data_IF_089791954597
#
_entry.id   IF_089791954597
#
_cell.length_a   1.000
_cell.length_b   1.000
_cell.length_c   1.000
_cell.angle_alpha   90.00
_cell.angle_beta   90.00
_cell.angle_gamma   90.00
#
_symmetry.space_group_name_H-M   'P 1'
#
loop_
_entity.id
_entity.type
_entity.pdbx_description
1 polymer ?
#
# COMPACT_ATOMS: atom_id res chain seq x y z
N UNK A 1 4.05 11.49 1.14
CA UNK A 1 3.67 10.01 0.65
C UNK A 1 2.74 10.06 1.84
N UNK A 2 1.44 9.00 1.21
CA UNK A 2 0.74 8.29 1.50
C UNK A 2 0.29 7.19 1.29
N UNK A 3 -0.49 5.91 1.83
CA UNK A 3 -1.04 4.44 1.06
C UNK A 3 -2.72 4.90 0.97
N UNK A 4 -3.02 4.96 2.18
CA UNK A 4 -5.10 4.62 2.49
C UNK A 4 -5.74 5.98 2.42
N UNK A 5 -7.06 6.20 1.76
CA UNK A 5 -7.23 7.49 2.31
C UNK A 5 -8.91 6.95 1.94
N UNK A 6 -8.87 6.71 3.46
CA UNK A 6 -10.29 5.95 4.32
C UNK A 6 -10.78 6.66 4.93
N UNK A 7 -12.70 6.66 4.42
CA UNK A 7 -13.35 7.26 6.10
C UNK A 7 -13.30 6.51 7.03
N UNK A 8 -13.50 7.06 8.59
CA UNK A 8 -13.33 6.92 9.65
C UNK A 8 -14.31 5.35 9.74
N UNK A 9 -13.20 4.57 10.25
CA UNK A 9 -14.09 3.49 10.43
C UNK A 9 -14.37 3.55 11.93
N UNK A 10 -15.32 2.98 12.85
CA UNK A 10 -15.71 2.61 14.17
C UNK A 10 -14.97 1.15 14.32
N UNK A 11 -14.37 0.23 13.46
CA UNK A 11 -13.89 -0.63 13.41
C UNK A 11 -12.52 -0.57 14.39
N UNK A 12 -12.12 -1.23 15.71
CA UNK A 12 -10.71 -1.08 15.84
C UNK A 12 -9.90 -1.64 14.99
N UNK A 13 -8.52 -1.07 14.78
CA UNK A 13 -7.66 -1.39 13.90
C UNK A 13 -6.04 -1.60 14.87
N UNK A 14 -5.36 -2.48 14.28
CA UNK A 14 -4.13 -2.84 14.55
C UNK A 14 -3.06 -1.30 14.15
N UNK A 15 -2.06 -0.57 15.23
CA UNK A 15 -1.15 1.05 15.01
C UNK A 15 -0.74 0.59 13.88
N UNK A 16 -0.34 -0.78 13.60
CA UNK A 16 0.76 -0.83 12.34
C UNK A 16 0.36 -0.36 11.39
N UNK A 17 -1.22 -0.94 10.82
CA UNK A 17 -2.03 -1.10 9.56
C UNK A 17 -2.68 0.57 9.66
N UNK A 18 -3.13 1.35 10.89
CA UNK A 18 -3.72 2.48 11.12
C UNK A 18 -3.01 3.70 10.89
N UNK A 19 -1.44 3.09 10.88
CA UNK A 19 -0.67 4.25 10.84
C UNK A 19 -0.62 4.49 9.20
N UNK A 20 -0.67 3.73 8.68
CA UNK A 20 -0.72 4.33 6.61
C UNK A 20 -2.30 4.67 6.20
N UNK A 21 -2.86 5.20 7.49
CA UNK A 21 -4.37 5.31 6.87
C UNK A 21 -4.71 7.16 7.09
N UNK A 22 -4.81 7.71 6.39
CA UNK A 22 -5.80 9.10 6.56
C UNK A 22 -6.92 9.36 6.21
N UNK A 23 -8.13 9.94 6.78
CA UNK A 23 -8.92 10.88 6.65
C UNK A 23 -9.55 11.60 5.23
N UNK A 24 -10.39 11.19 4.33
CA UNK A 24 -10.38 12.08 3.08
C UNK A 24 -10.50 14.00 3.70
N UNK A 25 -10.71 14.24 5.05
CA UNK A 25 -10.56 15.04 5.56
C UNK A 25 -9.63 15.65 5.98
N UNK A 26 -8.61 14.95 6.46
CA UNK A 26 -7.04 14.78 6.41
C UNK A 26 -6.24 15.05 5.08
N UNK A 27 -6.49 14.37 4.03
CA UNK A 27 -6.06 15.11 3.15
C UNK A 27 -6.56 16.44 2.33
N UNK A 28 -7.91 17.11 2.38
CA UNK A 28 -8.30 17.82 2.26
C UNK A 28 -7.66 18.98 2.93
N UNK A 29 -7.36 19.20 4.30
CA UNK A 29 -6.93 19.75 4.98
C UNK A 29 -5.54 20.29 4.90
N UNK A 30 -4.67 18.91 4.38
CA UNK A 30 -3.11 18.78 4.25
C UNK A 30 -3.07 19.88 2.62
N UNK A 31 -3.52 19.71 1.61
CA UNK A 31 -3.87 20.49 0.30
C UNK A 31 -3.60 22.15 1.02
N UNK A 32 -4.86 21.97 1.82
CA UNK A 32 -5.06 23.92 3.03
C UNK A 32 -3.81 24.51 2.83
N UNK A 33 -3.22 23.04 3.81
CA UNK A 33 -2.56 23.82 4.97
C UNK A 33 -1.20 24.44 4.02
N UNK A 34 -0.76 23.43 3.25
CA UNK A 34 0.31 23.19 2.06
C UNK A 34 0.35 24.83 1.75
N UNK A 35 -0.87 25.35 0.59
CA UNK A 35 -1.24 26.31 -0.07
C UNK A 35 -0.74 27.75 1.27
N UNK A 36 -1.30 27.72 2.35
CA UNK A 36 -1.67 28.96 3.03
C UNK A 36 -0.34 29.20 3.49
N UNK A 37 0.81 27.86 3.65
CA UNK A 37 2.07 28.45 3.81
C UNK A 37 3.09 28.57 2.25
N UNK A 38 2.44 29.08 0.96
CA UNK A 38 3.64 28.76 0.33
C UNK A 38 3.84 28.11 -0.11
N UNK A 39 3.62 27.11 -0.24
CA UNK A 39 3.61 25.68 -0.82
C UNK A 39 3.30 25.72 -2.52
N UNK A 40 3.89 25.57 -3.69
CA UNK A 40 3.27 25.01 -4.65
C UNK A 40 2.86 23.66 -4.78
N UNK A 41 2.31 22.83 -4.67
CA UNK A 41 1.73 21.87 -5.18
C UNK A 41 1.89 21.41 -6.83
N UNK A 42 3.34 20.37 -7.04
CA UNK A 42 3.62 20.15 -8.31
C UNK A 42 3.46 18.64 -8.70
N UNK A 43 3.30 18.48 -9.85
CA UNK A 43 3.60 16.69 -10.15
C UNK A 43 4.95 16.34 -10.01
N UNK A 44 5.20 14.88 -9.72
CA UNK A 44 6.74 14.44 -9.55
C UNK A 44 7.67 14.86 -11.10
N UNK A 45 7.31 14.65 -11.93
CA UNK A 45 8.08 14.90 -13.02
C UNK A 45 7.99 16.44 -12.86
N UNK A 46 7.40 17.47 -12.79
CA UNK A 46 8.06 19.09 -12.28
C UNK A 46 8.63 19.29 -11.23
N UNK A 47 8.36 18.36 -10.21
CA UNK A 47 10.05 18.59 -9.12
C UNK A 47 10.70 17.98 -9.17
N UNK A 48 11.14 16.62 -9.94
CA UNK A 48 12.43 16.50 -10.69
C UNK A 48 12.95 17.51 -11.32
N UNK A 49 12.09 17.82 -12.79
CA UNK A 49 12.94 19.51 -13.73
C UNK A 49 13.17 20.49 -12.29
N UNK A 50 12.61 20.53 -11.37
CA UNK A 50 12.74 21.44 -10.35
C UNK A 50 14.39 20.78 -9.72
N UNK A 51 14.42 19.96 -9.72
CA UNK A 51 15.79 19.42 -8.67
C UNK A 51 16.87 19.46 -9.68
N UNK A 52 17.11 19.29 -11.31
CA UNK A 52 17.83 19.06 -12.15
C UNK A 52 18.10 20.35 -12.85
N UNK A 53 17.41 21.77 -12.39
CA UNK A 53 18.15 22.82 -12.49
C UNK A 53 17.21 24.20 -12.70
N UNK A 54 16.07 23.53 -12.91
CA UNK A 54 15.00 24.69 -13.11
C UNK A 54 14.56 25.55 -11.43
N UNK A 55 15.40 25.54 -10.85
CA UNK A 55 15.34 26.34 -9.26
C UNK A 55 14.94 27.54 -9.34
N UNK A 56 14.12 27.21 -8.91
CA UNK A 56 12.97 28.74 -8.13
C UNK A 56 12.83 28.34 -6.67
N UNK A 57 13.37 29.59 -6.06
CA UNK A 57 12.99 29.87 -4.43
C UNK A 57 12.06 29.77 -4.25
N UNK A 58 11.08 28.68 -4.83
CA UNK A 58 9.74 28.38 -4.18
C UNK A 58 9.59 27.20 -3.26
N UNK A 59 8.86 27.21 -2.54
CA UNK A 59 8.27 25.54 -1.56
C UNK A 59 8.10 25.22 -2.71
N UNK A 60 8.22 23.73 -2.87
CA UNK A 60 6.76 23.28 -3.50
C UNK A 60 6.33 21.76 -2.78
N UNK A 61 5.57 21.34 -3.04
CA UNK A 61 5.51 19.54 -2.19
C UNK A 61 4.73 18.80 -3.36
N UNK A 62 4.85 17.83 -3.03
CA UNK A 62 4.88 16.28 -4.04
C UNK A 62 3.45 15.52 -3.41
N UNK A 63 2.87 15.30 -3.94
CA UNK A 63 1.47 14.25 -3.17
C UNK A 63 1.68 12.92 -4.55
N UNK A 64 2.06 11.65 -3.14
CA UNK A 64 2.68 10.52 -4.17
C UNK A 64 1.70 9.46 -3.13
N UNK A 65 1.16 8.50 -3.56
CA UNK A 65 0.18 7.17 -2.67
C UNK A 65 1.01 6.29 -3.28
N UNK A 66 1.07 5.25 -2.19
CA UNK A 66 2.32 4.01 -2.38
C UNK A 66 1.20 2.65 -2.56
N UNK A 67 1.18 1.66 -3.27
CA UNK A 67 0.54 0.40 -3.22
C UNK A 67 -0.41 -0.01 -4.34
N UNK A 68 -1.12 1.23 -4.22
CA UNK A 68 -2.08 1.32 -5.24
C UNK A 68 -3.58 0.59 -4.77
N UNK A 69 -3.86 0.87 -3.95
CA UNK A 69 -5.34 0.96 -2.90
C UNK A 69 -6.77 1.72 -4.11
N UNK A 70 -7.55 1.05 -3.59
CA UNK A 70 -8.85 1.62 -4.45
C UNK A 70 -9.26 2.66 -3.63
N UNK A 71 -8.88 2.43 -2.43
CA UNK A 71 -9.76 4.06 -1.72
C UNK A 71 -8.85 5.01 -2.38
N UNK A 72 -7.82 5.24 -3.07
CA UNK A 72 -7.06 6.50 -3.83
C UNK A 72 -7.93 6.57 -4.94
N UNK A 73 -8.48 5.53 -5.80
CA UNK A 73 -10.16 6.09 -6.78
C UNK A 73 -10.28 6.78 -6.25
N UNK A 74 -11.38 5.67 -5.41
CA UNK A 74 -12.59 6.07 -4.64
C UNK A 74 -13.00 7.66 -3.61
N UNK A 75 -11.30 7.69 -3.20
CA UNK A 75 -11.60 8.86 -1.59
C UNK A 75 -10.63 9.90 -2.39
N UNK A 76 -9.69 9.20 -2.24
CA UNK A 76 -8.17 10.38 -2.86
C UNK A 76 -8.26 11.33 -4.07
N UNK A 77 -8.93 10.38 -5.27
CA UNK A 77 -8.84 10.85 -6.94
C UNK A 77 -9.82 11.98 -6.99
N UNK A 78 -11.28 12.09 -6.59
CA UNK A 78 -12.08 13.38 -6.71
C UNK A 78 -11.69 14.44 -5.71
N UNK A 79 -10.76 14.05 -4.71
CA UNK A 79 -10.42 15.42 -3.57
C UNK A 79 -9.91 15.87 -4.56
N UNK A 80 -8.68 15.50 -4.80
CA UNK A 80 -7.26 15.88 -5.85
C UNK A 80 -7.32 16.51 -6.67
N UNK A 81 -8.63 16.07 -7.40
CA UNK A 81 -9.04 16.66 -8.88
C UNK A 81 -9.95 17.93 -8.56
N UNK A 82 -10.76 17.26 -7.21
CA UNK A 82 -11.57 19.33 -7.06
C UNK A 82 -10.38 20.02 -6.88
N UNK A 83 -9.31 19.81 -6.13
CA UNK A 83 -8.36 20.92 -5.97
C UNK A 83 -7.24 21.44 -7.01
N UNK A 84 -7.64 20.68 -8.10
CA UNK A 84 -6.49 21.09 -9.39
C UNK A 84 -5.03 20.35 -8.80
N UNK A 85 -4.96 19.13 -8.38
CA UNK A 85 -3.86 19.02 -7.04
C UNK A 85 -2.92 17.87 -7.90
N UNK A 86 -2.07 17.65 -8.67
CA UNK A 86 -1.51 16.70 -9.66
C UNK A 86 -0.90 15.96 -8.41
N UNK A 87 -0.61 14.69 -8.66
CA UNK A 87 -0.24 13.44 -7.75
C UNK A 87 0.33 12.20 -8.38
N UNK A 88 0.93 11.46 -7.77
CA UNK A 88 1.71 9.75 -8.56
C UNK A 88 0.57 9.13 -7.29
N UNK A 89 0.61 8.07 -7.92
CA UNK A 89 0.45 6.53 -7.31
C UNK A 89 1.42 5.60 -7.98
N UNK A 90 1.70 4.70 -7.03
CA UNK A 90 2.76 3.94 -7.10
C UNK A 90 2.56 2.62 -7.46
N UNK A 91 1.77 1.66 -8.02
CA UNK A 91 1.34 0.21 -8.10
C UNK A 91 2.23 -0.57 -8.21
N UNK A 92 1.85 -1.95 -6.97
CA UNK A 92 2.11 -2.86 -7.01
C UNK A 92 1.36 -3.55 -7.86
N UNK A 93 2.26 -4.49 -9.07
CA UNK A 93 1.26 -4.76 -10.51
C UNK A 93 0.43 -6.14 -10.00
N UNK A 94 0.93 -6.66 -8.21
CA UNK A 94 0.09 -8.29 -8.61
C UNK A 94 -1.04 -7.76 -7.80
N UNK A 95 -1.21 -6.06 -7.51
CA UNK A 95 -2.81 -5.55 -6.87
C UNK A 95 -4.03 -5.79 -7.80
N UNK A 96 -3.51 -5.36 -8.61
CA UNK A 96 -4.99 -5.08 -9.65
C UNK A 96 -4.54 -6.24 -10.97
N UNK A 97 -3.93 -7.33 -10.98
CA UNK A 97 -3.74 -8.84 -11.18
C UNK A 97 -4.39 -9.82 -10.54
N UNK A 98 -5.25 -8.87 -8.88
CA UNK A 98 -5.86 -9.99 -8.26
C UNK A 98 -5.23 -10.84 -7.87
N UNK A 99 -3.89 -11.42 -7.40
CA UNK A 99 -2.82 -12.23 -7.47
C UNK A 99 -1.97 -11.96 -6.08
N UNK A 100 -2.18 -11.15 -5.98
CA UNK A 100 -1.77 -10.37 -4.63
C UNK A 100 -2.23 -11.13 -3.26
N UNK A 101 -1.23 -11.20 -2.00
CA UNK A 101 -2.33 -11.48 -0.86
C UNK A 101 -1.64 -10.89 -0.07
N UNK A 102 -2.51 -10.03 0.36
CA UNK A 102 -2.94 -8.97 1.68
C UNK A 102 -2.94 -9.40 2.77
N UNK A 103 -2.12 -10.25 3.50
CA UNK A 103 -1.86 -10.99 4.56
C UNK A 103 -1.36 -10.19 5.16
N UNK A 104 -1.28 -9.04 5.81
CA UNK A 104 -1.07 -8.22 7.18
C UNK A 104 -2.54 -7.92 7.03
N UNK A 105 -3.63 -7.87 6.37
CA UNK A 105 -4.83 -7.48 6.91
C UNK A 105 -5.33 -9.08 7.16
N UNK A 106 -5.19 -9.59 6.14
CA UNK A 106 -5.91 -11.04 6.82
C UNK A 106 -5.33 -11.31 8.48
N UNK A 107 -3.90 -10.78 8.69
CA UNK A 107 -3.60 -11.09 10.34
C UNK A 107 -3.90 -10.42 10.88
N UNK A 108 -4.50 -8.96 10.75
CA UNK A 108 -5.12 -7.99 11.39
C UNK A 108 -6.50 -7.99 11.53
N UNK A 109 -7.05 -8.95 10.67
CA UNK A 109 -8.64 -9.46 11.17
C UNK A 109 -8.98 -10.28 11.88
N UNK A 110 -7.87 -11.82 11.49
CA UNK A 110 -7.74 -12.94 12.35
C UNK A 110 -7.57 -12.32 14.20
N UNK A 111 -6.73 -11.43 14.61
CA UNK A 111 -6.27 -11.11 15.56
C UNK A 111 -7.03 -10.40 16.46
N UNK A 112 -8.24 -9.66 14.79
CA UNK A 112 -8.98 -8.41 15.57
C UNK A 112 -10.26 -9.39 16.25
N UNK A 113 -10.21 -10.24 15.38
CA UNK A 113 -11.82 -11.72 15.43
C UNK A 113 -11.56 -12.24 16.70
N UNK A 114 -10.51 -13.40 17.10
CA UNK A 114 -9.98 -13.93 17.43
C UNK A 114 -9.38 -13.86 19.21
N UNK A 115 -9.78 -14.25 20.04
CA UNK A 115 -8.82 -14.03 21.04
C UNK A 115 -7.82 -14.77 21.96
N UNK A 116 -7.78 -15.74 20.86
CA UNK A 116 -6.82 -16.83 20.84
C UNK A 116 -6.28 -17.31 19.44
N UNK A 117 -4.78 -16.85 19.14
CA UNK A 117 -4.78 -17.48 17.82
C UNK A 117 -3.86 -18.95 18.01
N UNK A 118 -3.80 -19.83 17.17
CA UNK A 118 -2.81 -21.15 17.46
C UNK A 118 -2.27 -21.56 16.11
N UNK A 119 -0.88 -22.05 15.91
CA UNK A 119 -0.68 -22.31 14.71
C UNK A 119 0.34 -23.15 14.75
N UNK A 120 0.67 -24.46 14.24
CA UNK A 120 1.81 -24.76 13.98
C UNK A 120 2.84 -24.01 12.86
N UNK A 121 3.91 -23.48 13.30
CA UNK A 121 4.90 -23.26 12.11
C UNK A 121 6.41 -23.66 12.75
N UNK A 122 7.22 -24.24 10.92
CA UNK A 122 8.71 -25.26 11.11
C UNK A 122 8.42 -26.24 12.30
N UNK A 123 7.22 -26.72 12.41
CA UNK A 123 7.71 -27.90 13.72
C UNK A 123 7.02 -27.15 14.89
N UNK A 124 6.90 -26.29 15.12
CA UNK A 124 6.95 -25.88 16.80
C UNK A 124 5.02 -25.11 16.77
N UNK A 125 4.94 -25.50 17.82
CA UNK A 125 3.65 -24.93 17.87
C UNK A 125 3.25 -23.43 19.02
N UNK A 126 2.70 -22.33 18.42
CA UNK A 126 2.66 -21.17 19.04
C UNK A 126 1.44 -21.04 18.92
N UNK A 127 1.33 -20.47 20.13
CA UNK A 127 0.22 -19.64 20.90
C UNK A 127 0.15 -18.28 21.37
N UNK A 128 -0.34 -17.48 21.21
CA UNK A 128 -0.92 -15.75 21.33
C UNK A 128 -2.55 -15.86 21.86
N UNK A 129 -2.58 -14.71 22.99
CA UNK A 129 -3.52 -14.28 23.26
C UNK A 129 -3.78 -12.62 22.79
N UNK A 130 -5.24 -12.74 22.33
CA UNK A 130 -5.70 -11.24 21.52
C UNK A 130 -6.31 -10.89 22.90
N UNK A 131 -6.77 -11.03 23.95
CA UNK A 131 -7.91 -10.66 24.47
C UNK A 131 -7.92 -9.19 24.57
N UNK A 132 -6.57 -8.10 24.81
CA UNK A 132 -6.17 -6.68 24.99
C UNK A 132 -6.02 -6.07 23.81
N UNK A 133 -6.07 -4.94 23.67
CA UNK A 133 -4.98 -4.36 22.93
C UNK A 133 -3.84 -4.15 22.76
N UNK A 134 -3.05 -4.55 24.00
CA UNK A 134 -1.54 -5.12 23.89
C UNK A 134 -1.14 -5.94 23.74
N UNK A 135 -1.89 -7.19 23.78
CA UNK A 135 -1.75 -8.17 23.17
C UNK A 135 -1.86 -8.83 21.66
N UNK A 136 -3.20 -7.89 21.31
CA UNK A 136 -3.28 -7.92 19.76
C UNK A 136 -2.09 -7.13 19.11
N UNK A 137 -1.93 -6.07 19.52
CA UNK A 137 -0.39 -5.51 19.06
C UNK A 137 0.57 -5.96 19.22
N UNK A 138 1.11 -7.01 20.32
CA UNK A 138 2.18 -7.82 20.33
C UNK A 138 2.07 -9.28 19.45
N UNK A 139 0.81 -9.86 19.34
CA UNK A 139 0.77 -11.45 18.48
C UNK A 139 0.81 -10.20 17.09
N UNK A 140 0.34 -9.28 16.36
CA UNK A 140 0.59 -8.61 15.32
C UNK A 140 2.14 -7.94 14.97
N UNK A 141 2.70 -8.00 15.48
CA UNK A 141 4.02 -7.61 15.36
C UNK A 141 5.02 -8.90 14.93
N UNK A 142 4.80 -9.98 16.71
CA UNK A 142 5.46 -11.23 16.51
C UNK A 142 5.17 -12.03 15.00
N UNK A 143 4.06 -12.18 14.76
CA UNK A 143 3.52 -12.93 13.92
C UNK A 143 3.97 -12.43 12.80
N UNK A 144 4.14 -10.82 12.12
CA UNK A 144 4.35 -10.55 10.92
C UNK A 144 6.00 -10.50 10.81
N UNK A 145 6.89 -10.57 12.01
CA UNK A 145 8.00 -11.23 11.82
C UNK A 145 8.76 -12.31 11.63
N UNK A 146 7.89 -13.42 12.31
CA UNK A 146 7.53 -14.64 11.66
C UNK A 146 7.73 -14.78 10.17
N UNK A 147 6.75 -14.34 9.97
CA UNK A 147 6.14 -14.33 8.27
C UNK A 147 7.43 -13.90 7.19
N UNK A 148 8.47 -12.73 7.91
CA UNK A 148 8.99 -11.97 7.19
C UNK A 148 10.36 -12.51 7.33
N UNK A 149 10.91 -13.47 8.66
CA UNK A 149 11.84 -13.14 8.70
C UNK A 149 12.57 -14.72 7.85
N UNK A 150 11.87 -15.20 6.90
CA UNK A 150 12.58 -16.08 6.25
C UNK A 150 12.59 -16.12 5.09
N UNK A 151 12.77 -17.02 4.26
CA UNK A 151 13.80 -16.59 2.49
C UNK A 151 12.12 -16.28 1.74
N UNK A 152 12.02 -15.24 0.73
CA UNK A 152 10.78 -14.83 0.32
C UNK A 152 10.33 -15.78 -0.57
N UNK A 153 11.46 -16.78 -1.07
CA UNK A 153 10.54 -18.21 -1.87
C UNK A 153 9.44 -19.18 -1.00
N UNK A 154 9.22 -19.12 0.26
CA UNK A 154 8.62 -19.69 0.97
C UNK A 154 7.59 -18.47 1.68
N UNK A 155 7.76 -17.62 1.50
CA UNK A 155 6.32 -16.47 1.92
C UNK A 155 5.32 -16.90 1.90
N UNK A 156 4.40 -17.76 0.61
CA UNK A 156 3.46 -18.17 0.39
C UNK A 156 3.05 -19.33 1.81
N UNK A 157 3.79 -20.42 1.67
CA UNK A 157 3.84 -21.61 2.61
C UNK A 157 3.79 -21.01 4.11
N UNK A 158 4.59 -19.80 4.69
CA UNK A 158 4.44 -19.08 6.02
C UNK A 158 3.31 -18.95 5.95
N UNK A 159 2.62 -17.70 5.24
CA UNK A 159 1.21 -17.37 5.37
C UNK A 159 -0.18 -18.71 5.37
N UNK A 160 0.75 -19.89 4.55
CA UNK A 160 -0.41 -21.01 4.79
C UNK A 160 -0.35 -21.82 5.95
N UNK A 161 0.82 -22.04 6.61
CA UNK A 161 1.11 -22.12 8.12
C UNK A 161 0.29 -21.71 9.01
N UNK A 162 0.20 -20.59 8.95
CA UNK A 162 0.15 -19.50 10.34
C UNK A 162 -2.26 -19.63 10.04
N UNK A 163 -2.50 -19.83 8.67
CA UNK A 163 -3.77 -19.25 8.88
C UNK A 163 -4.32 -20.88 8.23
N UNK A 164 -3.44 -22.10 8.64
CA UNK A 164 -3.92 -23.22 8.35
C UNK A 164 -5.36 -23.81 9.15
N UNK A 165 -5.80 -23.47 10.40
CA UNK A 165 -6.50 -23.77 11.00
C UNK A 165 -7.64 -22.76 11.05
N UNK A 166 -7.95 -21.75 10.06
CA UNK A 166 -8.61 -20.57 10.32
C UNK A 166 -9.02 -20.93 9.02
N UNK A 167 -10.85 -19.76 8.62
CA UNK A 167 -11.48 -19.74 7.31
C UNK A 167 -10.85 -18.59 7.08
N UNK A 168 -9.96 -18.59 6.21
CA UNK A 168 -9.74 -17.47 5.56
C UNK A 168 -9.94 -17.37 4.14
N UNK A 169 -10.08 -16.33 3.23
CA UNK A 169 -10.03 -16.30 1.82
C UNK A 169 -8.85 -15.33 1.54
N UNK A 170 -7.99 -15.91 1.32
CA UNK A 170 -6.33 -15.36 0.36
C UNK A 170 -6.67 -13.84 -0.13
N UNK A 171 -7.44 -14.38 -1.37
CA UNK A 171 -7.89 -13.16 -2.16
C UNK A 171 -8.94 -12.32 -2.14
N UNK A 172 -9.58 -12.42 -1.05
CA UNK A 172 -10.61 -11.66 -0.56
C UNK A 172 -10.42 -10.13 -0.21
N UNK A 173 -9.47 -9.93 0.39
CA UNK A 173 -8.82 -8.56 0.83
C UNK A 173 -8.17 -7.93 -0.23
N UNK A 174 -7.72 -8.95 -1.47
CA UNK A 174 -7.22 -7.90 -2.55
C UNK A 174 -8.05 -7.64 -3.28
N UNK A 175 -9.28 -8.00 -3.62
CA UNK A 175 -10.30 -7.89 -4.15
C UNK A 175 -11.00 -6.80 -3.82
N UNK A 176 -11.30 -6.18 -2.71
CA UNK A 176 -11.31 -5.24 -1.68
C UNK A 176 -10.94 -4.10 -1.60
N UNK A 177 -9.40 -4.35 -2.02
CA UNK A 177 -8.66 -3.27 -0.72
C UNK A 177 -7.96 -2.78 -2.50
N UNK A 178 -7.73 -3.61 -3.14
CA UNK A 178 -6.80 -3.29 -4.92
C UNK A 178 -7.26 -2.16 -5.60
N UNK A 179 -6.80 -1.53 -6.18
CA UNK A 179 -7.17 -1.06 -7.56
C UNK A 179 -7.22 -1.66 -8.51
N UNK A 180 -8.48 -1.42 -9.39
CA UNK A 180 -8.44 -3.01 -10.85
C UNK A 180 -7.68 -2.20 -11.93
N UNK A 181 -7.05 -2.58 -12.92
CA UNK A 181 -6.84 -1.73 -13.72
C UNK A 181 -7.40 -1.20 -14.91
N UNK A 182 -9.13 -1.40 -14.62
CA UNK A 182 -9.77 -0.64 -15.13
C UNK A 182 -9.64 0.75 -14.42
N UNK A 183 -9.41 1.31 -13.49
CA UNK A 183 -9.79 2.26 -12.52
C UNK A 183 -8.19 3.37 -12.60
N UNK A 184 -6.97 2.34 -13.01
CA UNK A 184 -5.62 2.74 -13.24
C UNK A 184 -5.47 3.27 -14.74
N UNK A 185 -5.97 2.84 -15.78
CA UNK A 185 -6.50 3.22 -17.21
C UNK A 185 -7.43 4.59 -17.01
N UNK A 186 -7.79 4.41 -16.23
CA UNK A 186 -9.38 5.49 -16.33
C UNK A 186 -8.65 6.86 -15.47
N UNK A 187 -7.53 6.76 -14.52
CA UNK A 187 -6.89 7.94 -13.89
C UNK A 187 -5.84 8.33 -15.08
N UNK A 188 -5.00 7.52 -15.79
CA UNK A 188 -3.88 7.47 -16.19
C UNK A 188 -4.53 8.62 -17.58
N UNK A 189 -5.40 8.52 -17.96
CA UNK A 189 -5.70 9.98 -18.92
C UNK A 189 -6.35 11.40 -18.33
N UNK A 190 -6.10 10.92 -16.93
CA UNK A 190 -6.05 12.69 -16.13
C UNK A 190 -4.50 13.25 -16.24
N UNK A 191 -4.56 14.34 -16.48
CA UNK A 191 -3.07 15.13 -16.69
C UNK A 191 -2.80 15.63 -15.34
N UNK A 192 -3.62 15.21 -14.27
CA UNK A 192 -3.29 15.69 -12.87
C UNK A 192 -2.67 14.30 -12.28
N UNK A 193 -2.61 13.08 -13.40
CA UNK A 193 -2.56 11.66 -12.33
C UNK A 193 -0.88 11.41 -13.26
N UNK A 194 -0.06 11.20 -12.47
CA UNK A 194 0.85 9.75 -12.67
C UNK A 194 1.05 8.56 -12.42
N UNK A 195 0.95 7.44 -13.33
CA UNK A 195 1.23 6.68 -12.62
C UNK A 195 2.62 5.52 -12.20
N UNK A 196 3.20 5.54 -11.52
CA UNK A 196 4.55 4.71 -11.46
C UNK A 196 4.14 3.66 -10.69
N UNK A 197 5.46 2.87 -11.10
CA UNK A 197 5.99 1.31 -10.45
C UNK A 197 6.14 1.56 -8.82
N UNK A 198 5.56 -0.10 -8.44
CA UNK A 198 5.69 0.14 -7.37
C UNK A 198 6.03 -1.82 -6.83
N UNK A 199 7.10 -1.71 -7.32
CA UNK A 199 7.40 -3.40 -8.01
C UNK A 199 6.42 -4.28 -8.08
N UNK A 200 6.33 -5.65 -8.46
CA UNK A 200 5.32 -6.51 -8.72
C UNK A 200 5.14 -7.08 -7.91
N UNK A 201 5.45 -7.18 -6.74
CA UNK A 201 4.93 -8.45 -5.53
C UNK A 201 5.35 -7.65 -4.27
N UNK A 202 5.63 -6.48 -4.03
CA UNK A 202 5.96 -5.64 -2.96
C UNK A 202 6.70 -6.47 -1.93
N UNK A 203 7.71 -7.47 -2.51
CA UNK A 203 8.73 -7.78 -1.70
C UNK A 203 9.77 -6.87 -1.07
N UNK A 204 10.28 -7.33 0.37
CA UNK A 204 11.44 -6.13 0.70
C UNK A 204 12.90 -6.59 -0.40
N UNK A 205 13.03 -5.22 -1.08
CA UNK A 205 14.07 -5.36 -1.97
C UNK A 205 15.52 -5.36 -1.68
N UNK A 206 15.71 -5.37 0.07
CA UNK A 206 16.88 -5.44 0.56
C UNK A 206 16.92 -7.11 1.05
N UNK A 207 16.17 -8.00 0.87
CA UNK A 207 16.39 -9.68 0.91
C UNK A 207 16.00 -10.10 -0.25
N UNK A 208 16.41 -9.48 -1.55
CA UNK A 208 16.36 -9.68 -3.16
C UNK A 208 17.74 -9.98 -3.78
N UNK A 209 18.31 -10.80 -4.39
CA UNK A 209 19.03 -10.90 -4.70
C UNK A 209 19.06 -9.55 -6.10
N UNK A 210 20.47 -8.85 -6.41
CA UNK A 210 20.33 -7.94 -7.85
C UNK A 210 19.28 -7.90 -8.93
N UNK A 211 19.50 -9.26 -9.63
CA UNK A 211 18.82 -9.73 -10.38
C UNK A 211 17.37 -9.65 -10.39
N UNK A 212 17.11 -9.87 -9.07
CA UNK A 212 15.81 -10.09 -8.74
C UNK A 212 15.09 -9.01 -8.45
N UNK A 213 15.66 -7.87 -7.45
CA UNK A 213 15.20 -6.30 -7.72
C UNK A 213 14.98 -5.91 -8.93
N UNK A 214 16.11 -6.27 -10.17
CA UNK A 214 16.15 -5.53 -11.45
C UNK A 214 14.47 -6.46 -12.07
N UNK A 215 14.24 -7.25 -12.13
CA UNK A 215 13.05 -8.16 -12.52
C UNK A 215 11.77 -7.43 -11.57
N UNK A 216 11.83 -7.16 -10.29
CA UNK A 216 10.76 -6.30 -9.96
C UNK A 216 10.28 -5.42 -10.40
N UNK A 217 11.57 -4.20 -10.62
CA UNK A 217 11.48 -2.99 -11.18
C UNK A 217 10.62 -2.90 -12.45
N UNK A 218 11.81 -3.43 -13.49
CA UNK A 218 11.54 -3.55 -14.46
C UNK A 218 10.16 -4.46 -14.97
N UNK A 219 10.02 -5.42 -15.04
CA UNK A 219 8.29 -5.89 -14.83
C UNK A 219 7.45 -5.39 -14.41
N UNK A 220 7.62 -4.65 -13.20
CA UNK A 220 6.22 -3.62 -12.45
C UNK A 220 5.71 -2.59 -13.74
N UNK A 221 7.11 -2.12 -14.03
CA UNK A 221 7.04 -0.95 -15.61
C UNK A 221 6.61 -0.74 -16.49
N UNK A 222 6.98 -2.63 -17.00
CA UNK A 222 6.51 -2.72 -18.42
C UNK A 222 5.46 -3.16 -18.38
N UNK A 223 4.89 -3.65 -17.59
CA UNK A 223 3.14 -4.26 -17.38
C UNK A 223 2.45 -2.87 -16.66
N UNK A 224 2.54 -1.42 -16.31
CA UNK A 224 1.81 -0.49 -16.24
C UNK A 224 1.98 -0.11 -17.38
N UNK A 225 3.30 0.38 -18.16
CA UNK A 225 3.04 0.87 -19.52
C UNK A 225 2.13 0.09 -20.54
N UNK A 226 2.21 -1.00 -20.14
CA UNK A 226 1.25 -2.00 -21.03
C UNK A 226 -0.02 -1.93 -21.48
N UNK A 227 -0.56 -1.74 -19.85
CA UNK A 227 -1.59 -1.60 -19.52
C UNK A 227 -2.36 0.28 -19.41
N UNK A 228 -1.71 0.41 -19.53
CA UNK A 228 -2.00 2.70 -19.38
C UNK A 228 -1.42 2.90 -20.58
N UNK A 229 -0.54 2.45 -21.76
CA UNK A 229 -0.03 3.19 -23.14
C UNK A 229 1.13 4.18 -22.54
N UNK A 230 1.28 4.33 -21.59
CA UNK A 230 2.14 5.64 -21.00
C UNK A 230 3.48 4.96 -20.62
N UNK A 231 4.77 6.10 -21.03
CA UNK A 231 5.88 5.54 -20.65
C UNK A 231 6.42 6.43 -19.57
#
# INVERSE_FOLDING_TARGET
MFHRVCPNSPTPRIRGSAGLEVTPGYLENTIWFLRQNGYEIVSLTRAAQILDGDYEEKKFAVFTFDDGYADNYLHAYPILKKHAVPFTIYVTTHFPDGEAVLWWYLLEDLILRESRIEFEFDGREYQYFCASVWEKEQTYQDIHELILNGPLGTLNQRIQQIFKNYDVDFLEKTSDLALSWQQIREMSKDPLVEIGAHTIHHYPLNKLSESAVQKEMEGSRDKIESETGQK
#
